data_IF_358933136215
#
_entry.id   IF_358933136215
#
_cell.length_a   1.000
_cell.length_b   1.000
_cell.length_c   1.000
_cell.angle_alpha   90.00
_cell.angle_beta   90.00
_cell.angle_gamma   90.00
#
_symmetry.space_group_name_H-M   'P 1'
#
loop_
_entity.id
_entity.type
_entity.pdbx_description
1 polymer ?
#
# COMPACT_ATOMS: atom_id res chain seq x y z
N UNK A 1 5.62 23.68 -27.92
CA UNK A 1 3.55 23.75 -28.60
C UNK A 1 2.43 23.17 -27.44
N UNK A 2 2.15 23.33 -27.36
CA UNK A 2 0.59 22.78 -26.52
C UNK A 2 0.35 21.47 -27.41
N UNK A 3 0.53 20.28 -26.92
CA UNK A 3 0.17 19.26 -27.63
C UNK A 3 -1.27 19.20 -27.90
N UNK A 4 -1.89 18.60 -29.13
CA UNK A 4 -3.23 18.37 -29.37
C UNK A 4 -3.65 17.24 -29.10
N UNK A 5 -4.57 17.36 -28.50
CA UNK A 5 -5.66 16.27 -27.27
C UNK A 5 -6.29 15.71 -28.94
N UNK A 6 -6.37 14.42 -28.41
CA UNK A 6 -7.44 13.48 -29.75
C UNK A 6 -7.84 12.76 -29.03
N UNK A 7 -8.97 11.81 -29.40
CA UNK A 7 -10.02 11.54 -28.83
C UNK A 7 -9.59 10.08 -28.75
N UNK A 8 -9.60 9.28 -27.39
CA UNK A 8 -9.04 8.00 -27.00
C UNK A 8 -9.50 6.43 -28.27
N UNK A 9 -11.12 7.05 -28.58
CA UNK A 9 -11.25 6.45 -29.57
C UNK A 9 -10.99 5.68 -31.18
N UNK A 10 -10.54 6.96 -31.36
CA UNK A 10 -9.37 6.80 -32.55
C UNK A 10 -8.32 6.10 -32.86
N UNK A 11 -7.92 5.38 -31.46
CA UNK A 11 -6.55 4.62 -31.00
C UNK A 11 -7.24 3.36 -30.65
N UNK A 12 -8.20 3.15 -29.98
CA UNK A 12 -8.49 1.14 -29.45
C UNK A 12 -9.85 0.98 -29.64
N UNK A 13 -9.86 -0.30 -29.57
CA UNK A 13 -10.81 -1.15 -29.73
C UNK A 13 -11.13 -2.00 -28.96
N UNK A 14 -12.66 -2.19 -28.92
CA UNK A 14 -12.94 -3.52 -28.02
C UNK A 14 -12.46 -4.56 -28.32
N UNK A 15 -12.45 -5.76 -27.32
CA UNK A 15 -11.92 -7.08 -27.88
C UNK A 15 -13.12 -8.70 -26.89
N UNK A 16 -13.37 -9.31 -27.83
CA UNK A 16 -14.47 -10.13 -27.19
C UNK A 16 -14.32 -11.26 -27.45
N UNK A 17 -12.94 -12.09 -27.00
CA UNK A 17 -12.40 -13.04 -27.51
C UNK A 17 -13.54 -14.35 -25.80
N UNK A 18 -13.99 -15.15 -26.39
CA UNK A 18 -14.64 -15.70 -24.99
C UNK A 18 -14.17 -17.17 -24.85
N UNK A 19 -13.75 -17.34 -23.76
CA UNK A 19 -12.77 -19.00 -23.06
C UNK A 19 -13.50 -20.07 -23.72
N UNK A 20 -14.10 -20.07 -25.05
CA UNK A 20 -14.90 -21.74 -25.26
C UNK A 20 -14.21 -22.62 -25.10
N UNK A 21 -13.01 -23.24 -24.49
CA UNK A 21 -12.52 -24.00 -23.96
C UNK A 21 -12.82 -24.41 -22.77
N UNK A 22 -13.57 -23.67 -21.92
CA UNK A 22 -13.71 -23.49 -20.52
C UNK A 22 -12.50 -24.21 -19.52
N UNK A 23 -11.34 -23.33 -20.67
CA UNK A 23 -9.96 -23.10 -19.37
C UNK A 23 -10.04 -22.83 -17.67
N UNK A 24 -9.25 -22.75 -17.10
CA UNK A 24 -9.55 -22.03 -15.42
C UNK A 24 -8.15 -21.72 -15.13
N UNK A 25 -7.50 -21.68 -16.33
CA UNK A 25 -5.82 -21.00 -15.35
C UNK A 25 -6.10 -19.51 -15.71
N UNK A 26 -4.81 -18.65 -14.72
CA UNK A 26 -4.52 -17.42 -15.30
C UNK A 26 -5.95 -16.71 -14.73
N UNK A 27 -6.77 -16.93 -14.05
CA UNK A 27 -7.76 -16.10 -13.43
C UNK A 27 -7.53 -15.17 -13.05
N UNK A 28 -7.85 -13.76 -13.20
CA UNK A 28 -7.99 -12.59 -13.14
C UNK A 28 -8.95 -11.57 -12.74
N UNK A 29 -8.57 -10.78 -11.84
CA UNK A 29 -8.98 -9.87 -11.50
C UNK A 29 -8.12 -7.68 -11.93
N UNK A 30 -9.67 -7.20 -11.57
CA UNK A 30 -8.99 -5.39 -11.79
C UNK A 30 -8.93 -4.89 -10.64
N UNK A 31 -8.00 -4.51 -9.64
CA UNK A 31 -7.65 -3.97 -8.73
C UNK A 31 -7.75 -2.40 -9.04
N UNK A 32 -8.56 -1.48 -8.25
CA UNK A 32 -8.46 0.06 -7.92
C UNK A 32 -7.16 0.54 -7.90
N UNK A 33 -6.03 -0.18 -8.01
CA UNK A 33 -4.30 0.41 -7.77
C UNK A 33 -3.98 0.08 -9.14
N UNK A 34 -5.05 0.31 -10.10
CA UNK A 34 -4.49 -0.22 -11.65
C UNK A 34 -3.94 -1.55 -12.21
N UNK A 35 -4.24 -2.18 -11.66
CA UNK A 35 -3.07 -3.67 -11.59
C UNK A 35 -4.21 -4.60 -11.50
N UNK A 36 -3.72 -5.96 -11.96
CA UNK A 36 -4.26 -7.30 -12.47
C UNK A 36 -3.56 -7.95 -11.14
N UNK A 37 -4.79 -8.48 -10.65
CA UNK A 37 -4.54 -9.01 -9.05
C UNK A 37 -4.93 -10.80 -9.41
N UNK A 38 -4.68 -11.83 -9.07
CA UNK A 38 -5.50 -12.86 -8.59
C UNK A 38 -7.33 -13.01 -7.82
N UNK A 39 -7.86 -13.50 -8.88
CA UNK A 39 -9.13 -13.26 -8.87
C UNK A 39 -9.95 -14.07 -7.69
N UNK A 40 -10.06 -13.53 -6.80
CA UNK A 40 -10.92 -13.89 -5.23
C UNK A 40 -12.24 -14.25 -5.34
N UNK A 41 -12.85 -14.39 -7.10
CA UNK A 41 -14.29 -14.56 -6.32
C UNK A 41 -14.27 -15.61 -6.90
N UNK A 42 -15.51 -16.38 -5.67
CA UNK A 42 -15.70 -17.80 -5.17
C UNK A 42 -16.52 -18.45 -6.66
N UNK A 43 -15.66 -19.04 -7.30
CA UNK A 43 -15.93 -19.96 -8.58
C UNK A 43 -16.71 -21.33 -8.56
N UNK A 44 -17.36 -21.60 -7.90
CA UNK A 44 -17.90 -23.00 -7.58
C UNK A 44 -18.97 -22.87 -8.26
N UNK A 45 -19.18 -24.02 -9.19
CA UNK A 45 -20.50 -23.81 -10.16
C UNK A 45 -20.56 -22.70 -11.45
N UNK A 46 -19.13 -22.27 -11.28
CA UNK A 46 -18.85 -21.18 -12.42
C UNK A 46 -18.85 -21.77 -13.88
N UNK A 47 -19.58 -21.02 -14.77
CA UNK A 47 -19.42 -21.82 -16.13
C UNK A 47 -18.02 -20.67 -16.86
N UNK A 48 -17.32 -21.15 -16.99
CA UNK A 48 -15.86 -20.50 -17.55
C UNK A 48 -15.97 -20.12 -19.04
N UNK A 49 -16.83 -21.23 -19.73
CA UNK A 49 -17.21 -20.51 -21.32
C UNK A 49 -17.29 -19.21 -21.23
N UNK A 50 -18.30 -18.23 -20.45
CA UNK A 50 -18.20 -16.95 -20.38
C UNK A 50 -17.72 -15.90 -20.11
N UNK A 51 -16.58 -16.54 -19.57
CA UNK A 51 -15.27 -15.39 -19.57
C UNK A 51 -14.67 -15.43 -20.45
N UNK A 52 -13.91 -13.68 -20.68
CA UNK A 52 -13.29 -13.48 -21.56
C UNK A 52 -12.02 -13.61 -21.22
N UNK A 53 -11.11 -14.13 -23.01
CA UNK A 53 -9.42 -14.11 -22.64
C UNK A 53 -9.45 -12.42 -22.93
N UNK A 54 -8.05 -12.14 -22.16
CA UNK A 54 -7.35 -11.10 -22.53
C UNK A 54 -5.84 -11.05 -22.51
N UNK A 55 -5.27 -11.13 -23.90
CA UNK A 55 -4.04 -11.00 -23.88
C UNK A 55 -2.76 -10.03 -23.39
N UNK A 56 -1.55 -10.43 -23.30
CA UNK A 56 -0.59 -9.41 -22.60
C UNK A 56 -0.54 -8.18 -24.10
N UNK A 57 -0.38 -7.03 -23.30
CA UNK A 57 -0.53 -5.79 -24.40
C UNK A 57 -1.82 -5.23 -24.47
N UNK A 58 -3.28 -5.93 -24.17
CA UNK A 58 -4.83 -5.63 -23.86
C UNK A 58 -4.98 -5.11 -22.27
N UNK A 59 -5.91 -4.17 -22.38
CA UNK A 59 -6.47 -3.55 -21.23
C UNK A 59 -7.70 -4.45 -20.82
N UNK A 60 -7.94 -4.38 -19.46
CA UNK A 60 -9.29 -4.90 -18.65
C UNK A 60 -9.42 -3.55 -17.98
N UNK A 61 -10.92 -3.45 -18.00
CA UNK A 61 -11.59 -2.27 -17.01
C UNK A 61 -13.43 -3.26 -16.32
N UNK A 62 -13.04 -2.51 -15.55
CA UNK A 62 -14.48 -2.72 -14.77
C UNK A 62 -15.29 -1.36 -15.38
N UNK A 63 -16.71 -1.62 -15.67
CA UNK A 63 -17.11 0.07 -16.07
C UNK A 63 -17.92 0.87 -14.82
N UNK A 64 -17.89 0.18 -13.42
CA UNK A 64 -18.48 0.27 -12.34
C UNK A 64 -17.57 1.48 -11.55
N UNK A 65 -18.03 2.27 -11.35
CA UNK A 65 -16.83 3.49 -10.47
C UNK A 65 -17.62 3.56 -8.56
N UNK A 66 -19.24 3.52 -8.58
CA UNK A 66 -19.60 3.80 -7.87
C UNK A 66 -19.10 3.02 -6.08
N UNK A 67 -19.05 1.69 -6.53
CA UNK A 67 -18.64 1.16 -5.79
C UNK A 67 -16.87 0.77 -4.99
N UNK A 68 -16.08 1.63 -5.82
CA UNK A 68 -14.75 1.16 -5.86
C UNK A 68 -13.86 2.68 -5.04
N UNK A 69 -14.77 2.93 -4.48
CA UNK A 69 -14.21 4.55 -3.59
C UNK A 69 -13.85 5.61 -5.06
N UNK A 70 -14.68 5.94 -5.74
CA UNK A 70 -14.54 7.08 -6.88
C UNK A 70 -13.63 6.72 -7.93
N UNK A 71 -13.11 5.47 -8.01
CA UNK A 71 -11.85 5.10 -8.68
C UNK A 71 -12.22 4.11 -9.97
N UNK A 72 -11.98 3.93 -11.23
CA UNK A 72 -12.13 3.14 -11.98
C UNK A 72 -11.27 1.65 -12.02
N UNK A 73 -11.42 0.17 -11.95
CA UNK A 73 -10.30 -0.51 -12.11
C UNK A 73 -10.12 -0.78 -13.48
N UNK A 74 -8.96 -0.39 -13.88
CA UNK A 74 -8.14 -0.53 -15.22
C UNK A 74 -7.06 -1.01 -14.92
N UNK A 75 -6.79 -1.84 -15.70
CA UNK A 75 -5.38 -2.41 -16.03
C UNK A 75 -4.47 -2.77 -17.43
N UNK A 76 -3.83 -2.95 -17.65
CA UNK A 76 -2.66 -3.52 -18.99
C UNK A 76 -2.43 -4.84 -18.31
N UNK A 77 -2.23 -5.86 -19.45
CA UNK A 77 -1.49 -7.07 -18.53
C UNK A 77 -0.10 -7.18 -19.74
N UNK A 78 0.81 -7.01 -18.30
CA UNK A 78 2.32 -7.19 -19.28
C UNK A 78 2.88 -8.39 -18.44
N UNK A 79 2.39 -8.84 -17.11
CA UNK A 79 2.94 -10.50 -16.41
C UNK A 79 2.42 -11.89 -16.92
N UNK A 80 1.07 -11.81 -17.81
CA UNK A 80 1.16 -13.23 -18.42
C UNK A 80 1.20 -12.96 -19.95
N UNK A 81 0.75 -14.25 -20.85
CA UNK A 81 1.06 -14.05 -22.55
C UNK A 81 -0.69 -14.13 -22.47
N UNK A 82 -1.67 -14.86 -21.24
CA UNK A 82 -2.84 -14.86 -21.75
C UNK A 82 -3.46 -14.56 -20.00
N UNK A 83 -4.93 -13.99 -20.24
CA UNK A 83 -5.66 -14.38 -18.49
C UNK A 83 -6.89 -14.78 -18.82
N UNK A 84 -7.32 -14.91 -17.84
CA UNK A 84 -9.23 -14.86 -18.05
C UNK A 84 -9.78 -13.84 -17.03
N UNK A 85 -11.15 -13.46 -17.43
CA UNK A 85 -11.76 -12.33 -16.92
C UNK A 85 -13.05 -12.30 -17.09
N UNK A 86 -13.76 -12.17 -15.86
CA UNK A 86 -15.24 -12.41 -15.88
C UNK A 86 -15.71 -11.42 -17.18
N UNK A 87 -17.20 -11.90 -17.65
CA UNK A 87 -17.78 -11.51 -18.43
C UNK A 87 -18.50 -10.02 -18.09
N UNK A 88 -18.13 -9.64 -17.09
CA UNK A 88 -18.60 -8.40 -16.47
C UNK A 88 -17.53 -6.99 -17.28
N UNK A 89 -16.20 -7.53 -17.57
CA UNK A 89 -14.96 -6.47 -17.35
C UNK A 89 -15.26 -6.19 -18.89
N UNK A 90 -14.77 -5.05 -19.56
CA UNK A 90 -14.53 -4.47 -20.68
C UNK A 90 -12.77 -4.98 -21.65
N UNK A 91 -12.74 -5.70 -22.12
CA UNK A 91 -11.19 -5.88 -22.70
C UNK A 91 -11.25 -5.54 -24.14
N UNK A 92 -10.05 -4.06 -24.02
CA UNK A 92 -10.04 -3.48 -25.32
C UNK A 92 -8.00 -3.40 -25.51
N UNK A 93 -8.24 -2.87 -27.02
CA UNK A 93 -6.29 -3.19 -26.83
C UNK A 93 -6.36 -1.60 -27.75
N UNK A 94 -5.13 -1.47 -28.09
CA UNK A 94 -4.22 -0.01 -28.91
C UNK A 94 -4.59 -0.75 -30.47
N UNK A 95 -4.79 0.07 -31.52
CA UNK A 95 -5.42 -0.45 -32.71
C UNK A 95 -3.57 -0.48 -33.06
N UNK A 96 -3.48 0.82 -32.72
CA UNK A 96 -1.53 1.22 -33.46
C UNK A 96 -0.83 1.36 -32.89
N UNK A 97 0.36 0.26 -32.56
CA UNK A 97 1.58 0.58 -31.36
C UNK A 97 1.93 1.58 -31.73
N UNK A 98 2.15 1.90 -32.95
CA UNK A 98 3.46 2.55 -33.52
C UNK A 98 2.64 4.24 -33.33
N UNK A 99 1.48 4.84 -32.94
CA UNK A 99 1.07 5.64 -33.06
C UNK A 99 0.48 5.54 -31.22
N UNK A 100 0.12 4.98 -30.65
CA UNK A 100 -0.17 4.72 -29.05
C UNK A 100 0.59 3.79 -28.35
N UNK A 101 1.32 3.85 -27.77
CA UNK A 101 1.92 2.89 -27.12
C UNK A 101 1.04 2.71 -25.53
N UNK A 102 0.69 1.07 -25.71
CA UNK A 102 -0.39 0.57 -24.83
C UNK A 102 0.45 1.27 -22.81
N UNK A 103 1.36 0.93 -22.41
CA UNK A 103 2.07 1.76 -21.33
C UNK A 103 2.15 2.90 -20.98
N UNK A 104 2.11 4.08 -22.58
CA UNK A 104 1.94 5.62 -22.27
C UNK A 104 0.15 5.64 -22.04
N UNK A 105 -0.67 4.88 -22.40
CA UNK A 105 -1.99 4.98 -22.29
C UNK A 105 -2.06 4.15 -20.59
N UNK A 106 -1.48 4.04 -20.45
CA UNK A 106 -1.90 3.30 -18.69
C UNK A 106 -1.65 3.69 -18.09
N UNK A 107 -0.10 4.21 -18.04
CA UNK A 107 0.42 5.89 -17.39
C UNK A 107 -0.85 6.95 -17.54
N UNK A 108 -1.67 7.64 -18.38
CA UNK A 108 -2.33 8.10 -18.86
C UNK A 108 -3.96 7.48 -17.63
N UNK A 109 -4.30 6.41 -17.41
CA UNK A 109 -5.06 6.10 -16.87
C UNK A 109 -4.52 5.97 -15.02
N UNK A 110 -3.21 6.33 -14.95
CA UNK A 110 -2.95 5.89 -13.46
C UNK A 110 -2.78 7.78 -12.96
N UNK A 111 -3.77 8.48 -13.71
CA UNK A 111 -3.25 9.71 -13.13
C UNK A 111 -4.77 9.97 -12.24
N UNK A 112 -4.60 10.39 -11.06
CA UNK A 112 -5.95 10.93 -10.10
C UNK A 112 -6.72 11.32 -10.83
N UNK A 113 -6.54 12.28 -11.97
CA UNK A 113 -7.38 13.08 -12.80
C UNK A 113 -8.50 12.14 -13.68
N UNK A 114 -7.85 11.14 -14.01
CA UNK A 114 -8.67 10.21 -14.56
C UNK A 114 -9.71 9.17 -13.95
N UNK A 115 -9.15 9.19 -12.59
CA UNK A 115 -10.20 8.74 -11.60
C UNK A 115 -11.55 9.66 -11.48
N UNK A 116 -11.42 10.70 -11.11
CA UNK A 116 -12.13 12.44 -11.51
C UNK A 116 -13.27 12.12 -12.23
N UNK A 117 -12.06 12.33 -13.96
CA UNK A 117 -13.27 11.78 -15.01
C UNK A 117 -14.20 11.02 -15.29
N UNK A 118 -13.27 9.63 -14.93
CA UNK A 118 -14.31 8.86 -14.84
C UNK A 118 -15.51 9.00 -14.34
N UNK A 119 -15.37 9.35 -13.02
CA UNK A 119 -16.39 9.37 -11.70
C UNK A 119 -17.47 10.16 -12.24
N UNK A 120 -17.01 11.40 -12.59
CA UNK A 120 -17.54 12.63 -13.13
C UNK A 120 -19.16 12.35 -14.38
N UNK A 121 -17.80 11.28 -15.51
CA UNK A 121 -19.12 10.51 -16.55
C UNK A 121 -19.29 9.08 -16.24
N UNK A 122 -19.68 8.75 -15.18
CA UNK A 122 -20.55 7.84 -14.91
C UNK A 122 -21.80 7.78 -14.54
N UNK A 123 -22.68 7.49 -15.39
CA UNK A 123 -24.10 7.56 -15.48
C UNK A 123 -25.02 6.09 -14.56
N UNK A 124 -26.11 6.12 -14.25
CA UNK A 124 -26.78 4.96 -13.49
C UNK A 124 -27.78 5.88 -12.25
N UNK A 125 -28.84 5.12 -11.87
CA UNK A 125 -29.54 5.56 -10.90
C UNK A 125 -29.26 4.22 -9.47
N UNK A 126 -28.43 3.28 -10.05
CA UNK A 126 -28.54 1.87 -8.94
C UNK A 126 -26.75 1.98 -9.07
N UNK A 127 -26.34 1.73 -10.22
CA UNK A 127 -24.77 1.74 -10.31
C UNK A 127 -24.18 2.65 -11.57
N UNK A 128 -23.35 3.26 -11.16
CA UNK A 128 -22.73 4.39 -12.31
C UNK A 128 -21.73 3.72 -12.57
N UNK A 129 -21.52 3.98 -14.33
CA UNK A 129 -20.61 3.43 -15.23
C UNK A 129 -20.53 3.84 -16.32
N UNK A 130 -19.34 4.13 -16.22
CA UNK A 130 -18.05 4.87 -17.21
C UNK A 130 -18.56 3.68 -18.60
N UNK A 131 -19.32 3.52 -19.34
CA UNK A 131 -19.31 2.91 -20.65
C UNK A 131 -18.46 3.42 -21.80
N UNK A 132 -18.38 2.16 -22.50
CA UNK A 132 -17.34 2.34 -23.62
C UNK A 132 -17.43 3.44 -24.53
N UNK A 133 -18.51 3.81 -24.89
CA UNK A 133 -18.69 5.12 -25.59
C UNK A 133 -18.59 6.25 -24.74
N UNK A 134 -18.51 6.54 -23.31
CA UNK A 134 -17.31 7.36 -22.91
C UNK A 134 -16.22 7.33 -22.64
N UNK A 135 -15.90 6.17 -22.33
CA UNK A 135 -14.14 5.44 -22.60
C UNK A 135 -13.67 6.39 -23.80
N UNK A 136 -14.57 6.00 -25.63
CA UNK A 136 -13.61 6.60 -26.45
C UNK A 136 -14.16 8.11 -26.72
N UNK A 137 -14.69 8.85 -26.07
CA UNK A 137 -14.61 10.44 -25.45
C UNK A 137 -13.52 10.88 -24.57
N UNK A 138 -12.71 10.06 -24.20
CA UNK A 138 -11.71 10.39 -23.24
C UNK A 138 -10.77 11.20 -24.56
N UNK A 139 -10.55 12.32 -23.70
CA UNK A 139 -9.43 13.36 -24.16
C UNK A 139 -8.02 13.02 -24.03
N UNK A 140 -6.85 12.56 -24.60
CA UNK A 140 -5.71 12.63 -24.17
C UNK A 140 -4.46 13.25 -25.27
N UNK A 141 -3.63 13.55 -24.91
CA UNK A 141 -2.37 14.24 -25.76
C UNK A 141 -1.51 12.59 -26.14
N UNK A 142 -1.19 12.78 -27.67
CA UNK A 142 -0.56 11.67 -28.03
C UNK A 142 0.67 12.20 -28.62
N UNK A 143 1.30 12.68 -28.41
CA UNK A 143 3.22 12.92 -28.38
C UNK A 143 3.39 12.22 -29.60
N UNK A 144 4.58 12.14 -30.11
CA UNK A 144 5.31 11.37 -31.20
C UNK A 144 5.56 10.14 -30.41
N UNK A 145 6.08 8.79 -30.91
CA UNK A 145 6.31 7.77 -30.58
C UNK A 145 7.32 7.83 -29.63
N UNK A 146 8.65 8.61 -29.97
CA UNK A 146 9.55 8.80 -29.09
C UNK A 146 9.62 9.47 -28.16
N UNK A 147 8.41 10.53 -27.57
CA UNK A 147 8.62 11.33 -26.73
C UNK A 147 7.39 10.01 -25.50
N UNK A 148 6.71 9.51 -26.30
CA UNK A 148 5.71 8.26 -25.49
C UNK A 148 6.94 7.55 -24.86
N UNK A 149 7.73 6.90 -25.61
CA UNK A 149 8.71 5.91 -24.93
C UNK A 149 9.53 6.21 -24.07
N UNK A 150 10.25 8.09 -23.77
CA UNK A 150 11.02 8.42 -23.21
C UNK A 150 10.47 8.33 -22.01
N UNK A 151 9.12 8.91 -21.65
CA UNK A 151 8.33 9.22 -20.95
C UNK A 151 7.45 7.61 -19.80
N UNK A 152 7.39 6.57 -20.58
CA UNK A 152 7.45 4.74 -20.40
C UNK A 152 8.77 4.33 -19.71
N UNK A 153 9.89 4.81 -20.20
CA UNK A 153 10.71 4.63 -19.89
C UNK A 153 11.35 5.17 -18.45
N UNK A 154 11.10 6.49 -18.75
CA UNK A 154 11.89 7.07 -17.17
C UNK A 154 10.71 7.07 -16.18
N UNK A 155 9.26 6.39 -16.30
CA UNK A 155 8.06 5.81 -15.14
C UNK A 155 8.86 4.73 -14.14
N UNK A 156 9.06 3.71 -15.75
CA UNK A 156 9.44 2.27 -15.49
C UNK A 156 10.78 2.44 -14.66
N UNK A 157 11.85 3.20 -14.96
CA UNK A 157 13.25 3.13 -14.48
C UNK A 157 12.85 3.86 -13.13
N UNK A 158 11.65 4.35 -12.28
CA UNK A 158 11.67 4.69 -11.08
C UNK A 158 10.18 3.75 -10.64
N UNK A 159 9.62 3.04 -11.29
CA UNK A 159 8.62 2.20 -9.84
C UNK A 159 9.94 0.81 -9.75
N UNK A 160 10.26 0.70 -10.67
CA UNK A 160 11.61 -0.92 -10.43
C UNK A 160 12.36 -0.57 -9.86
N UNK A 161 12.88 0.60 -9.35
CA UNK A 161 13.84 1.62 -8.32
C UNK A 161 13.06 1.38 -7.50
N UNK A 162 11.81 1.56 -7.23
CA UNK A 162 10.77 1.48 -6.00
C UNK A 162 10.92 -0.27 -5.32
N UNK A 163 10.31 -0.96 -6.26
CA UNK A 163 10.14 -1.82 -5.95
C UNK A 163 11.70 -3.19 -5.94
N UNK A 164 12.55 -2.55 -6.50
CA UNK A 164 13.88 -3.39 -5.61
C UNK A 164 14.17 -2.62 -4.50
N UNK A 165 13.81 -1.15 -4.42
CA UNK A 165 13.90 -1.03 -2.49
C UNK A 165 13.38 -1.77 -1.60
N UNK A 166 12.12 -1.91 -1.95
CA UNK A 166 11.10 -2.65 -1.15
C UNK A 166 11.62 -3.75 -1.27
N UNK A 167 12.07 -5.08 -2.33
CA UNK A 167 12.60 -6.38 -1.73
C UNK A 167 14.10 -6.43 -0.97
N UNK A 168 14.64 -4.70 -1.01
CA UNK A 168 16.07 -4.95 -0.21
C UNK A 168 16.14 -5.00 1.14
N UNK A 169 14.38 -3.92 1.41
CA UNK A 169 14.45 -3.61 2.54
C UNK A 169 13.22 -5.03 3.40
N UNK A 170 12.32 -5.75 2.72
CA UNK A 170 12.39 -7.07 2.80
C UNK A 170 13.40 -7.81 3.68
N UNK A 171 14.44 -8.25 2.90
CA UNK A 171 15.18 -9.07 2.83
C UNK A 171 16.67 -8.64 4.11
N UNK A 172 16.34 -7.09 4.55
CA UNK A 172 16.80 -6.67 5.81
C UNK A 172 16.40 -6.71 6.62
N UNK A 173 15.50 -6.79 6.95
CA UNK A 173 14.11 -7.02 8.09
C UNK A 173 14.71 -8.44 8.37
N UNK A 174 14.18 -9.02 7.41
CA UNK A 174 14.23 -10.46 7.74
C UNK A 174 16.29 -10.95 8.32
N UNK A 175 16.85 -10.59 7.85
CA UNK A 175 18.36 -10.35 8.15
C UNK A 175 18.30 -10.10 9.57
N UNK A 176 17.66 -9.13 9.71
CA UNK A 176 18.18 -8.50 11.06
C UNK A 176 16.78 -9.17 12.08
N UNK A 177 15.55 -10.04 11.82
CA UNK A 177 14.95 -10.61 12.93
C UNK A 177 15.53 -11.88 13.25
N UNK A 178 15.92 -12.64 11.82
CA UNK A 178 17.13 -13.53 12.05
C UNK A 178 18.27 -13.63 13.32
N UNK A 179 19.30 -12.47 13.42
CA UNK A 179 20.29 -12.31 14.41
C UNK A 179 19.26 -11.60 15.16
N UNK A 180 18.25 -11.31 15.70
CA UNK A 180 17.52 -11.40 16.86
C UNK A 180 16.94 -13.00 17.21
N UNK A 181 16.49 -13.89 16.60
CA UNK A 181 16.13 -15.57 17.06
C UNK A 181 17.09 -15.59 17.59
N UNK A 182 18.54 -15.59 16.80
CA UNK A 182 19.80 -16.41 17.46
C UNK A 182 19.99 -15.65 18.84
N UNK A 183 20.22 -14.67 18.69
CA UNK A 183 20.42 -13.95 19.54
C UNK A 183 19.44 -14.51 20.99
N UNK A 184 18.05 -14.41 20.97
CA UNK A 184 16.92 -15.30 21.78
C UNK A 184 17.32 -16.54 21.97
N UNK A 185 17.76 -17.12 21.32
CA UNK A 185 17.54 -18.85 20.96
C UNK A 185 18.23 -19.39 22.52
N UNK A 186 17.61 -19.95 23.09
CA UNK A 186 17.24 -21.08 24.02
C UNK A 186 17.49 -19.99 25.61
N UNK A 187 16.48 -18.82 25.29
CA UNK A 187 16.45 -18.34 26.56
C UNK A 187 14.79 -18.34 26.62
N UNK A 188 14.84 -18.21 27.76
CA UNK A 188 13.18 -18.02 28.59
C UNK A 188 12.99 -16.69 28.41
N UNK A 189 11.84 -16.96 28.21
CA UNK A 189 10.76 -15.54 28.74
C UNK A 189 10.42 -15.32 30.10
N UNK A 190 11.97 -14.31 30.89
CA UNK A 190 11.45 -14.18 32.14
C UNK A 190 11.41 -12.67 32.40
N UNK A 191 10.88 -12.06 31.91
CA UNK A 191 10.41 -10.32 31.68
C UNK A 191 9.23 -10.25 31.23
N UNK A 192 8.25 -9.05 31.83
CA UNK A 192 7.21 -8.67 31.32
C UNK A 192 7.47 -7.31 30.13
N UNK A 193 7.07 -7.07 29.81
CA UNK A 193 7.46 -6.15 28.36
C UNK A 193 7.43 -4.70 28.98
N UNK A 194 6.88 -4.34 30.03
CA UNK A 194 6.45 -3.03 31.21
C UNK A 194 8.31 -3.37 31.61
N UNK A 195 8.81 -4.40 32.44
CA UNK A 195 10.40 -4.45 32.56
C UNK A 195 11.18 -3.49 31.16
N UNK A 196 11.36 -4.12 30.31
CA UNK A 196 12.21 -3.50 28.74
C UNK A 196 11.32 -2.19 28.33
N UNK A 197 10.18 -2.02 28.73
CA UNK A 197 9.99 -0.88 27.78
C UNK A 197 8.85 0.10 28.61
N UNK A 198 8.82 1.15 28.33
CA UNK A 198 8.21 1.99 28.89
C UNK A 198 6.92 2.12 27.94
N UNK A 199 5.96 2.36 28.62
CA UNK A 199 3.95 2.15 27.10
C UNK A 199 3.34 3.55 27.79
N UNK A 200 3.42 4.33 26.83
CA UNK A 200 2.00 4.90 26.47
C UNK A 200 0.73 4.60 25.60
N UNK A 201 -0.37 4.42 26.13
CA UNK A 201 -1.32 4.65 25.65
C UNK A 201 -2.48 5.74 25.01
N UNK A 202 -2.69 5.46 24.32
CA UNK A 202 -2.81 7.05 23.37
C UNK A 202 -4.24 7.31 23.36
N UNK A 203 -4.02 8.95 23.62
CA UNK A 203 -5.70 9.23 23.40
C UNK A 203 -5.50 9.96 22.15
N UNK A 204 -7.23 9.89 22.14
CA UNK A 204 -7.82 10.65 20.62
C UNK A 204 -7.72 12.19 21.21
N UNK A 205 -7.61 13.53 20.90
CA UNK A 205 -7.97 14.53 20.63
C UNK A 205 -9.77 14.72 20.06
N UNK A 206 -9.79 15.82 20.82
CA UNK A 206 -11.39 15.94 20.29
C UNK A 206 -11.13 16.38 19.02
N UNK A 207 -12.52 16.14 17.63
CA UNK A 207 -12.50 15.59 16.23
C UNK A 207 -12.44 17.11 15.69
N UNK A 208 -12.51 18.15 16.53
CA UNK A 208 -12.42 19.24 15.58
C UNK A 208 -11.31 20.29 15.31
N UNK A 209 -10.24 19.51 16.59
CA UNK A 209 -8.98 19.50 16.48
C UNK A 209 -8.29 19.02 15.30
N UNK A 210 -8.79 18.61 14.69
CA UNK A 210 -7.90 17.48 13.20
C UNK A 210 -8.23 18.46 12.17
N UNK A 211 -6.76 18.32 11.83
CA UNK A 211 -6.86 18.74 10.18
C UNK A 211 -5.53 17.84 9.35
N UNK A 212 -5.84 18.91 7.90
CA UNK A 212 -5.08 17.84 7.19
C UNK A 212 -3.90 18.99 6.89
N UNK A 213 -3.98 20.50 6.62
CA UNK A 213 -3.48 21.56 6.90
C UNK A 213 -1.99 21.66 7.15
N UNK A 214 -1.00 20.90 8.13
CA UNK A 214 -0.36 20.87 8.80
C UNK A 214 0.12 21.81 9.78
N UNK A 215 -1.16 21.90 10.52
CA UNK A 215 -1.26 22.80 11.56
C UNK A 215 -1.52 21.99 12.90
N UNK A 216 -0.20 22.64 13.64
CA UNK A 216 -0.36 21.28 14.92
C UNK A 216 1.08 20.40 14.91
N UNK A 217 0.46 19.41 15.93
CA UNK A 217 1.71 18.56 15.89
C UNK A 217 1.13 17.31 15.10
N UNK A 218 1.94 16.17 14.30
CA UNK A 218 1.57 15.21 13.66
C UNK A 218 1.28 14.32 14.44
N UNK A 219 -0.54 14.19 13.66
CA UNK A 219 -1.44 12.92 14.47
C UNK A 219 -1.41 11.52 14.51
N UNK A 220 -1.31 10.03 14.82
CA UNK A 220 -1.67 8.82 14.47
C UNK A 220 -2.52 8.48 15.29
N UNK A 221 -3.18 8.29 14.28
CA UNK A 221 -4.76 8.19 15.15
C UNK A 221 -5.02 6.19 14.93
N UNK A 222 -4.53 6.03 14.41
CA UNK A 222 -4.24 4.08 14.34
C UNK A 222 -3.38 3.40 13.62
N UNK A 223 -3.43 2.12 12.85
CA UNK A 223 -3.18 1.28 11.97
C UNK A 223 -3.30 1.95 10.52
N UNK A 224 -4.22 2.39 10.16
CA UNK A 224 -4.22 2.99 8.95
C UNK A 224 -3.39 4.02 8.79
N UNK A 225 -2.44 4.52 9.36
CA UNK A 225 -1.47 5.42 8.92
C UNK A 225 0.00 4.57 9.08
N UNK A 226 -0.26 3.25 9.56
CA UNK A 226 0.99 2.54 8.95
C UNK A 226 1.46 2.03 8.11
N UNK A 227 2.55 2.09 7.29
CA UNK A 227 3.12 2.25 6.39
C UNK A 227 4.75 0.74 6.32
N UNK A 228 5.38 0.28 5.73
CA UNK A 228 6.02 -1.08 5.31
C UNK A 228 6.99 -0.71 7.07
N UNK A 229 7.84 0.30 7.75
CA UNK A 229 8.24 0.30 8.76
C UNK A 229 7.59 1.77 9.47
N UNK A 230 7.16 3.00 8.77
CA UNK A 230 7.29 4.09 9.09
C UNK A 230 5.55 4.67 9.10
N UNK A 231 4.95 5.15 9.65
CA UNK A 231 4.07 6.19 9.56
C UNK A 231 3.80 6.85 8.36
N UNK A 232 2.87 7.18 7.89
CA UNK A 232 3.02 8.47 6.50
C UNK A 232 1.56 9.64 7.08
N UNK A 233 2.08 11.06 6.95
CA UNK A 233 1.49 12.11 7.81
C UNK A 233 -0.06 12.16 6.90
N UNK A 234 -0.81 12.05 7.67
CA UNK A 234 -2.08 12.21 6.99
C UNK A 234 -3.10 13.11 7.90
N UNK A 235 -2.55 13.22 9.60
CA UNK A 235 -3.35 14.22 10.38
C UNK A 235 -2.62 14.98 10.79
N UNK A 236 -2.62 16.50 11.88
CA UNK A 236 -2.30 16.84 12.67
C UNK A 236 -3.95 17.28 13.64
N UNK A 237 -3.13 17.50 14.94
CA UNK A 237 -3.38 18.14 15.74
C UNK A 237 -3.37 19.32 16.30
N UNK A 238 -4.25 20.07 16.86
CA UNK A 238 -3.87 21.45 17.72
C UNK A 238 -4.00 21.44 19.23
N UNK A 239 -4.60 19.87 19.50
CA UNK A 239 -4.76 19.58 20.86
C UNK A 239 -4.04 18.34 21.23
N UNK A 240 -2.98 18.40 21.11
CA UNK A 240 -2.28 17.25 21.30
C UNK A 240 -2.39 16.31 22.70
N UNK A 241 -2.74 14.87 23.54
CA UNK A 241 -3.30 14.83 24.27
C UNK A 241 -2.24 13.54 25.05
N UNK A 242 -1.86 12.63 24.33
CA UNK A 242 -0.63 11.84 24.45
C UNK A 242 0.64 11.95 23.13
N UNK A 243 1.85 11.55 23.28
CA UNK A 243 2.80 11.77 22.38
C UNK A 243 3.62 10.77 22.48
N UNK A 244 4.38 10.24 21.07
CA UNK A 244 5.27 9.11 20.92
C UNK A 244 6.64 10.54 20.77
N UNK A 245 8.09 9.90 20.87
CA UNK A 245 8.94 10.81 20.69
C UNK A 245 9.60 9.86 19.17
N UNK A 246 10.60 10.70 18.41
CA UNK A 246 11.31 10.09 17.24
C UNK A 246 11.82 8.75 17.86
N UNK A 247 11.54 7.57 16.99
CA UNK A 247 12.07 6.20 17.42
C UNK A 247 11.49 5.34 18.32
N UNK A 248 10.25 5.55 18.86
CA UNK A 248 9.50 5.35 19.98
C UNK A 248 8.58 3.91 18.86
N UNK A 249 8.62 3.07 19.30
CA UNK A 249 7.36 1.82 18.48
C UNK A 249 6.35 2.17 18.52
N UNK A 250 5.47 2.31 17.84
CA UNK A 250 3.97 2.76 17.60
C UNK A 250 3.41 1.34 17.53
N UNK A 251 2.38 0.52 18.17
CA UNK A 251 1.46 -0.33 17.88
C UNK A 251 0.31 -0.01 17.71
N UNK A 252 -0.36 -0.77 17.06
CA UNK A 252 -2.04 -0.97 16.95
C UNK A 252 -2.49 -1.60 17.87
N UNK A 253 -3.19 -1.41 18.82
CA UNK A 253 -3.90 -1.76 20.31
C UNK A 253 -5.31 -1.92 19.81
N UNK A 254 -5.67 -1.78 18.88
CA UNK A 254 -7.68 -2.03 18.53
C UNK A 254 -7.52 -3.10 17.26
N UNK A 255 -7.95 -3.41 16.63
CA UNK A 255 -8.53 -4.51 15.17
C UNK A 255 -7.97 -4.05 14.05
N UNK A 256 -6.83 -4.60 13.49
CA UNK A 256 -5.83 -5.59 13.82
C UNK A 256 -5.03 -5.34 15.05
N UNK A 257 -4.91 -6.00 15.93
CA UNK A 257 -4.10 -5.32 16.66
C UNK A 257 -2.74 -6.22 16.94
N UNK A 258 -1.73 -5.37 17.08
CA UNK A 258 -0.44 -6.49 17.32
C UNK A 258 0.73 -5.60 16.23
N UNK A 259 0.46 -4.75 15.11
CA UNK A 259 0.83 -4.04 14.11
C UNK A 259 1.53 -2.62 14.50
N UNK A 260 3.18 -2.64 13.73
CA UNK A 260 3.86 -2.28 14.76
C UNK A 260 4.44 -0.89 13.33
N UNK A 261 5.03 0.04 14.02
CA UNK A 261 5.85 1.10 13.46
C UNK A 261 6.48 1.66 14.17
N UNK A 262 7.47 2.68 13.61
CA UNK A 262 8.35 3.36 14.44
C UNK A 262 8.04 5.03 13.64
N UNK A 263 8.03 5.73 15.66
CA UNK A 263 7.87 7.49 14.56
C UNK A 263 9.22 7.73 14.52
N UNK A 264 8.60 8.65 13.48
CA UNK A 264 10.01 9.37 12.51
C UNK A 264 10.65 10.67 13.37
N UNK A 265 9.61 11.11 13.78
CA UNK A 265 9.42 12.39 14.61
C UNK A 265 8.65 12.17 15.70
N UNK A 266 8.66 13.53 16.64
CA UNK A 266 7.80 13.90 17.82
C UNK A 266 6.01 13.94 17.19
N UNK A 267 5.15 12.90 17.64
CA UNK A 267 4.08 13.32 17.54
C UNK A 267 3.32 12.45 18.26
N UNK A 268 1.65 13.25 18.33
CA UNK A 268 0.56 12.63 19.05
C UNK A 268 -0.10 11.24 18.65
N UNK A 269 -0.36 10.82 19.41
CA UNK A 269 -1.16 9.31 19.42
C UNK A 269 -2.58 9.32 19.85
N UNK A 270 -3.08 8.08 19.38
CA UNK A 270 -4.81 8.40 19.51
C UNK A 270 -4.72 6.61 19.77
N UNK A 271 -6.37 6.92 20.49
CA UNK A 271 -6.88 5.69 21.09
C UNK A 271 -6.56 4.36 20.33
N UNK A 272 -5.96 4.14 19.16
CA UNK A 272 -5.89 3.25 18.54
C UNK A 272 -4.60 2.49 18.54
N UNK A 273 -3.28 3.55 19.11
CA UNK A 273 -1.80 2.96 19.58
C UNK A 273 -1.58 3.13 20.76
N UNK A 274 -0.72 2.40 20.75
CA UNK A 274 0.19 2.78 21.75
C UNK A 274 1.45 2.82 21.42
N UNK A 275 2.50 3.84 22.45
CA UNK A 275 3.73 4.16 22.06
C UNK A 275 4.74 3.26 22.93
N UNK A 276 5.88 2.41 22.68
CA UNK A 276 6.64 2.06 23.08
C UNK A 276 7.86 2.59 23.42
N UNK A 277 8.48 2.56 24.40
CA UNK A 277 10.11 3.53 24.08
C UNK A 277 11.05 2.19 25.15
N UNK A 278 12.36 1.93 24.59
CA UNK A 278 12.97 1.19 25.41
C UNK A 278 13.95 2.20 26.36
N UNK A 279 13.61 1.24 27.90
CA UNK A 279 14.25 1.98 29.11
C UNK A 279 15.38 1.67 28.99
N UNK A 280 16.58 1.02 28.12
CA UNK A 280 17.84 0.94 28.12
C UNK A 280 18.20 1.48 26.04
N UNK A 281 17.45 2.22 25.72
CA UNK A 281 17.85 2.90 24.51
C UNK A 281 18.04 2.03 23.54
N UNK A 282 17.91 0.29 23.87
CA UNK A 282 18.30 -0.51 22.05
C UNK A 282 16.42 -0.24 21.38
N UNK A 283 16.70 0.66 21.02
CA UNK A 283 15.39 0.61 19.81
C UNK A 283 15.24 -0.47 18.79
N UNK A 284 16.38 -1.08 18.17
CA UNK A 284 16.37 -2.17 17.73
C UNK A 284 16.02 -3.54 18.23
N UNK A 285 16.52 -3.76 19.31
CA UNK A 285 15.97 -4.87 20.22
C UNK A 285 14.46 -4.81 20.77
N UNK A 286 14.00 -3.23 21.21
CA UNK A 286 12.55 -3.66 21.32
C UNK A 286 11.56 -4.12 20.15
N UNK A 287 12.15 -3.07 18.94
CA UNK A 287 11.26 -3.59 17.64
C UNK A 287 10.63 -4.73 17.42
N UNK A 288 12.27 -5.96 17.62
CA UNK A 288 12.13 -6.77 16.74
C UNK A 288 11.52 -7.98 18.40
N UNK A 289 11.23 -7.60 19.15
CA UNK A 289 10.62 -7.88 20.60
C UNK A 289 9.22 -8.06 19.62
N UNK A 290 8.92 -6.97 19.51
CA UNK A 290 7.39 -6.67 19.47
C UNK A 290 7.00 -7.30 18.28
N UNK A 291 7.88 -7.76 16.72
CA UNK A 291 7.80 -8.62 15.71
C UNK A 291 7.31 -9.68 16.52
N UNK A 292 8.43 -10.44 17.03
CA UNK A 292 8.60 -11.39 18.08
C UNK A 292 6.77 -11.81 18.92
N UNK A 293 6.39 -10.83 19.22
CA UNK A 293 5.38 -10.99 19.62
C UNK A 293 3.60 -10.76 19.02
N UNK A 294 4.13 -10.78 17.62
CA UNK A 294 3.05 -10.58 16.91
C UNK A 294 1.97 -11.95 16.76
N UNK A 295 2.59 -12.68 16.88
CA UNK A 295 1.68 -13.96 16.70
C UNK A 295 0.82 -14.09 18.12
N UNK A 296 1.72 -13.59 19.20
CA UNK A 296 0.78 -13.82 20.53
C UNK A 296 -0.67 -12.26 20.00
N UNK A 297 -0.03 -11.27 19.86
CA UNK A 297 -0.56 -10.17 19.85
C UNK A 297 -1.85 -10.17 19.44
N UNK A 298 -2.04 -11.02 18.28
CA UNK A 298 -3.06 -11.55 17.40
C UNK A 298 -4.14 -12.24 17.79
N UNK A 299 -3.79 -13.10 18.66
CA UNK A 299 -4.73 -13.81 19.42
C UNK A 299 -6.11 -12.80 19.97
N UNK A 300 -5.67 -11.66 20.48
CA UNK A 300 -6.92 -10.67 20.95
C UNK A 300 -7.67 -10.08 19.31
N UNK A 301 -7.32 -10.33 18.79
CA UNK A 301 -8.28 -10.32 17.59
C UNK A 301 -9.65 -11.40 17.34
N UNK A 302 -9.54 -12.29 18.00
CA UNK A 302 -10.48 -13.20 18.16
C UNK A 302 -11.18 -13.13 19.44
N UNK A 303 -10.36 -12.83 20.28
CA UNK A 303 -11.14 -12.90 21.52
C UNK A 303 -12.25 -11.67 21.97
N UNK A 304 -13.47 -12.42 22.12
CA UNK A 304 -14.17 -10.85 22.61
C UNK A 304 -14.98 -10.23 21.62
N UNK A 305 -15.92 -9.51 21.86
CA UNK A 305 -17.26 -8.28 20.85
C UNK A 305 -16.24 -7.84 20.17
N UNK A 306 -17.02 -7.75 18.97
CA UNK A 306 -17.19 -7.08 17.52
C UNK A 306 -16.12 -6.69 17.17
N UNK A 307 -14.99 -5.88 18.02
CA UNK A 307 -14.13 -5.30 17.44
C UNK A 307 -12.96 -5.85 18.59
N UNK A 308 -11.73 -6.73 17.97
CA UNK A 308 -10.65 -6.99 19.10
C UNK A 308 -9.55 -5.79 19.50
N UNK A 309 -9.65 -5.65 20.64
CA UNK A 309 -8.52 -4.49 21.40
C UNK A 309 -7.76 -5.57 22.61
N UNK A 310 -6.41 -5.07 22.90
CA UNK A 310 -5.82 -4.95 23.92
C UNK A 310 -6.01 -4.10 25.34
N UNK A 311 -5.34 -4.40 26.19
CA UNK A 311 -5.81 -3.99 27.34
C UNK A 311 -4.25 -3.60 27.68
N UNK A 312 -3.83 -2.03 28.56
CA UNK A 312 -3.15 -1.47 28.82
C UNK A 312 -2.07 -2.81 29.81
N UNK A 313 -2.85 -3.51 30.66
CA UNK A 313 -2.46 -4.55 31.64
C UNK A 313 -2.29 -5.90 30.89
N UNK A 314 -2.54 -6.48 29.97
CA UNK A 314 -2.60 -7.46 29.04
C UNK A 314 -0.96 -7.00 28.43
N UNK A 315 -1.00 -5.57 27.45
CA UNK A 315 0.37 -5.58 27.08
C UNK A 315 1.51 -5.81 28.08
N UNK A 316 1.35 -4.87 29.11
CA UNK A 316 2.32 -4.96 30.15
C UNK A 316 2.83 -5.84 31.01
N UNK A 317 1.74 -6.91 30.66
CA UNK A 317 2.09 -8.23 31.18
C UNK A 317 2.66 -9.50 30.02
N UNK A 318 3.09 -8.65 29.04
CA UNK A 318 3.00 -9.86 27.91
C UNK A 318 4.80 -10.11 28.31
N UNK A 319 5.13 -11.70 28.30
CA UNK A 319 6.31 -12.51 28.28
C UNK A 319 7.55 -12.38 27.34
N UNK A 320 8.18 -10.99 27.87
CA UNK A 320 9.63 -11.35 26.76
C UNK A 320 11.05 -11.46 27.15
N UNK A 321 11.71 -11.99 26.58
CA UNK A 321 13.29 -12.04 26.71
C UNK A 321 13.86 -10.80 27.17
N UNK A 322 14.93 -10.95 28.28
CA UNK A 322 15.75 -9.73 28.74
C UNK A 322 16.74 -9.81 28.59
N UNK A 323 17.54 -9.21 27.76
CA UNK A 323 19.09 -9.36 27.52
C UNK A 323 19.67 -8.96 29.10
N UNK A 324 20.68 -8.60 28.97
CA UNK A 324 21.54 -7.94 29.59
C UNK A 324 21.90 -6.94 29.28
N UNK A 325 22.41 -5.73 29.92
CA UNK A 325 22.86 -4.55 29.54
C UNK A 325 23.86 -4.41 28.12
N UNK A 326 25.18 -5.67 28.06
CA UNK A 326 26.35 -5.20 27.15
C UNK A 326 25.67 -6.56 25.95
N UNK A 327 24.65 -7.78 26.45
CA UNK A 327 24.06 -7.80 25.07
C UNK A 327 23.11 -7.28 24.77
N UNK A 328 22.22 -6.30 24.76
CA UNK A 328 21.49 -5.31 24.36
C UNK A 328 22.06 -4.63 23.58
N UNK A 329 23.16 -4.16 23.87
CA UNK A 329 24.34 -3.34 23.41
C UNK A 329 24.79 -3.51 22.37
N UNK A 330 25.36 -5.30 22.27
CA UNK A 330 26.14 -5.99 21.53
C UNK A 330 24.80 -6.25 19.91
N UNK A 331 23.50 -5.99 20.55
CA UNK A 331 22.92 -6.44 19.46
C UNK A 331 22.47 -5.42 18.53
N UNK A 332 22.46 -4.19 19.34
CA UNK A 332 21.98 -2.68 18.85
C UNK A 332 22.91 -2.39 17.97
N UNK A 333 24.06 -2.40 18.29
CA UNK A 333 25.47 -1.92 17.74
C UNK A 333 25.34 -2.97 15.99
N UNK A 334 24.93 -4.28 15.85
CA UNK A 334 24.90 -4.70 14.72
C UNK A 334 23.80 -5.03 14.19
N UNK A 335 22.49 -4.79 14.21
CA UNK A 335 20.92 -4.89 14.05
C UNK A 335 21.18 -2.77 13.55
N UNK A 336 21.52 -1.96 13.99
CA UNK A 336 20.88 -0.60 14.12
C UNK A 336 21.78 -0.18 12.73
N UNK A 337 22.93 -0.73 12.10
CA UNK A 337 23.39 -0.69 10.65
C UNK A 337 22.43 -0.91 9.62
N UNK A 338 21.70 -2.24 9.77
CA UNK A 338 20.79 -2.89 9.40
C UNK A 338 18.86 -1.87 9.08
N UNK A 339 19.08 -1.01 10.32
CA UNK A 339 17.59 -0.24 10.46
C UNK A 339 17.87 1.15 10.04
N UNK A 340 19.26 1.34 10.15
CA UNK A 340 19.33 2.57 9.43
C UNK A 340 19.48 2.32 7.96
N UNK A 341 20.09 1.49 7.30
CA UNK A 341 19.77 1.48 5.76
C UNK A 341 18.57 1.44 5.77
N UNK A 342 17.93 0.42 5.77
CA UNK A 342 16.00 0.27 5.90
C UNK A 342 15.63 2.25 5.59
N UNK A 343 15.71 2.60 6.71
CA UNK A 343 15.38 4.17 6.93
C UNK A 343 15.56 5.02 6.21
N UNK A 344 17.07 4.61 5.10
CA UNK A 344 17.72 5.38 3.66
C UNK A 344 17.12 4.71 2.57
N UNK A 345 16.40 3.54 2.74
CA UNK A 345 15.81 3.32 1.82
C UNK A 345 14.46 3.88 1.38
N UNK A 346 13.40 3.82 2.74
CA UNK A 346 11.95 4.06 2.92
C UNK A 346 12.50 5.72 2.26
N UNK A 347 13.17 6.30 3.07
CA UNK A 347 13.31 8.21 2.42
C UNK A 347 13.37 7.89 1.04
N UNK A 348 13.97 7.08 0.62
CA UNK A 348 14.54 7.48 -1.26
C UNK A 348 13.19 6.59 -1.96
N UNK A 349 12.30 6.05 -1.34
CA UNK A 349 11.29 5.80 -2.13
C UNK A 349 10.17 6.54 -1.62
N UNK A 350 10.06 7.57 -0.52
CA UNK A 350 9.11 8.48 -0.43
C UNK A 350 9.86 9.81 -1.55
N UNK A 351 10.88 9.80 -1.92
CA UNK A 351 10.92 10.70 -3.20
C UNK A 351 10.76 10.03 -4.48
N UNK A 352 10.90 8.98 -4.84
CA UNK A 352 10.85 8.19 -6.14
C UNK A 352 9.31 8.05 -6.20
N UNK A 353 8.28 8.25 -5.43
CA UNK A 353 7.21 8.26 -5.35
C UNK A 353 6.63 9.88 -5.90
N UNK A 354 6.89 10.59 -5.23
CA UNK A 354 6.60 12.01 -5.31
C UNK A 354 7.41 12.41 -6.65
N UNK A 355 8.35 11.86 -7.11
CA UNK A 355 9.11 12.04 -8.64
C UNK A 355 8.18 11.36 -9.64
N UNK A 356 7.76 10.20 -9.12
CA UNK A 356 6.17 9.47 -9.80
C UNK A 356 5.17 10.36 -10.30
N UNK A 357 4.90 10.86 -9.32
CA UNK A 357 3.59 11.97 -9.40
C UNK A 357 3.45 12.83 -9.92
N UNK A 358 5.11 13.73 -9.75
CA UNK A 358 5.04 14.88 -10.50
C UNK A 358 5.33 14.43 -12.34
N UNK A 359 5.71 13.46 -12.47
CA UNK A 359 5.87 12.65 -13.85
C UNK A 359 4.69 12.40 -14.77
N UNK A 360 3.71 11.82 -13.42
CA UNK A 360 2.56 11.78 -14.08
C UNK A 360 1.62 13.51 -14.45
N UNK A 361 2.06 13.86 -13.30
CA UNK A 361 1.67 15.34 -13.96
C UNK A 361 1.54 16.27 -15.16
N UNK A 362 3.05 15.67 -15.86
CA UNK A 362 3.42 16.60 -16.42
C UNK A 362 2.88 15.70 -18.08
N UNK A 363 2.56 14.41 -17.81
CA UNK A 363 1.78 14.04 -19.08
C UNK A 363 1.00 15.08 -20.17
N UNK A 364 0.53 15.93 -19.37
CA UNK A 364 -0.78 17.04 -19.86
C UNK A 364 -0.29 17.94 -20.55
N UNK A 365 1.15 18.39 -20.19
CA UNK A 365 2.11 19.61 -20.70
C UNK A 365 2.84 19.13 -21.53
#
# INVERSE_FOLDING_TARGET
MKEEYRFLGEYIRQVDIRNKEGKKENLLGVSVQKQFIQSIANTVGTDFTKYKVVKKGQFTYIPDTSRRGDKIAIALLEDYEEGLVSNVYTVFEVIDTEKLLPEYLMLWFSRPEFDRYARFKSHGSVREVMDWEEMCKVELPVPDIEKQRKIVKAYKTITDRIALKQKINDNLEAQAFAIYKETISNREKCAMLSDIAEITMGTSPEGESFNADGIGTVFYQGRTDFGFRFPTIRLYTTEPKRFANKGDILMSVRAPVGDINIAKEHCAIGRGLAALKPKNKCYSYLYYTMMELNFELKKFNDEGTVFGSITKDDLFALNVVALSPNESISFEKKVSIIDDAILQNETEIQHLLEMSSILLSKITD
#
